data_IF_089407559012
#
_entry.id   IF_089407559012
#
_cell.length_a   1.000
_cell.length_b   1.000
_cell.length_c   1.000
_cell.angle_alpha   90.00
_cell.angle_beta   90.00
_cell.angle_gamma   90.00
#
_symmetry.space_group_name_H-M   'P 1'
#
loop_
_entity.id
_entity.type
_entity.pdbx_description
1 polymer ?
#
# COMPACT_ATOMS: atom_id res chain seq x y z
N UNK A 1 5.86 -16.16 8.75
CA UNK A 1 7.35 -16.21 8.70
C UNK A 1 7.72 -14.42 8.37
N UNK A 2 6.89 -13.94 7.38
CA UNK A 2 7.42 -12.41 7.01
C UNK A 2 7.27 -11.62 8.55
N UNK A 3 6.10 -11.68 9.46
CA UNK A 3 5.92 -10.94 10.14
C UNK A 3 6.90 -10.88 11.40
N UNK A 4 7.67 -11.53 12.03
CA UNK A 4 8.78 -11.78 12.34
C UNK A 4 9.92 -10.56 12.10
N UNK A 5 10.57 -11.02 10.67
CA UNK A 5 11.51 -10.04 10.24
C UNK A 5 10.86 -8.62 9.66
N UNK A 6 9.34 -8.29 9.11
CA UNK A 6 9.22 -7.30 9.30
C UNK A 6 9.45 -5.96 10.45
N UNK A 7 8.80 -7.08 11.48
CA UNK A 7 8.56 -6.38 13.09
C UNK A 7 10.16 -5.86 13.64
N UNK A 8 11.31 -6.75 13.05
CA UNK A 8 12.91 -6.88 13.37
C UNK A 8 13.04 -5.56 12.62
N UNK A 9 13.20 -5.22 11.72
CA UNK A 9 13.57 -4.46 10.46
C UNK A 9 13.07 -3.12 10.88
N UNK A 10 11.70 -2.80 11.42
CA UNK A 10 11.18 -1.75 11.71
C UNK A 10 12.06 -1.06 13.12
N UNK A 11 12.22 -2.29 14.09
CA UNK A 11 12.71 -1.94 15.28
C UNK A 11 14.10 -1.52 15.08
N UNK A 12 15.24 -1.31 14.01
CA UNK A 12 16.29 -1.41 13.84
C UNK A 12 17.13 -0.37 12.49
N UNK A 13 16.11 -0.39 11.66
CA UNK A 13 16.23 0.76 10.89
C UNK A 13 15.93 1.98 11.37
N UNK A 14 17.18 3.09 10.71
CA UNK A 14 16.87 4.35 11.26
C UNK A 14 16.26 5.42 10.21
N UNK A 15 16.09 4.54 9.30
CA UNK A 15 15.24 5.05 7.80
C UNK A 15 13.90 4.71 7.43
N UNK A 16 13.24 5.68 6.91
CA UNK A 16 11.86 4.92 6.63
C UNK A 16 11.44 3.67 6.06
N UNK A 17 10.92 2.79 6.24
CA UNK A 17 10.54 1.42 5.80
C UNK A 17 9.59 1.22 4.59
N UNK A 18 10.08 0.93 3.70
CA UNK A 18 8.79 0.42 2.25
C UNK A 18 8.73 -1.03 2.10
N UNK A 19 7.52 -0.77 2.54
CA UNK A 19 6.61 -2.36 2.25
C UNK A 19 5.71 -1.93 0.26
N UNK A 20 6.75 -2.80 -0.18
CA UNK A 20 6.40 -2.40 -1.55
C UNK A 20 5.19 -2.63 -2.27
N UNK A 21 4.40 -3.47 -1.67
CA UNK A 21 3.36 -4.46 -2.52
C UNK A 21 2.74 -5.17 -1.09
N UNK A 22 1.60 -4.78 -0.71
CA UNK A 22 0.79 -5.93 -0.10
C UNK A 22 -0.58 -5.43 0.24
N UNK A 23 -1.43 -5.88 1.23
CA UNK A 23 -3.14 -5.36 1.42
C UNK A 23 -3.01 -5.41 3.14
N UNK A 24 -3.84 -5.09 4.09
CA UNK A 24 -4.48 -5.31 5.34
C UNK A 24 -4.98 -6.70 5.40
N UNK A 25 -4.16 -7.87 6.24
CA UNK A 25 -4.82 -8.75 6.53
C UNK A 25 -6.24 -8.99 6.91
N UNK A 26 -6.46 -7.65 8.11
CA UNK A 26 -7.94 -6.97 8.75
C UNK A 26 -9.11 -7.41 7.81
N UNK A 27 -8.92 -6.73 6.73
CA UNK A 27 -9.67 -6.23 5.94
C UNK A 27 -10.23 -8.09 4.61
N UNK A 28 -9.06 -8.83 4.74
CA UNK A 28 -8.93 -9.83 4.12
C UNK A 28 -8.04 -11.03 4.03
N UNK A 29 -8.01 -11.88 4.82
CA UNK A 29 -7.02 -13.37 5.16
C UNK A 29 -6.46 -13.54 4.08
N UNK A 30 -5.11 -13.24 3.80
CA UNK A 30 -4.25 -13.38 3.06
C UNK A 30 -3.10 -13.61 3.07
N UNK A 31 -2.31 -14.87 2.98
CA UNK A 31 -0.75 -14.77 3.72
C UNK A 31 0.38 -13.69 3.12
N UNK A 32 -0.09 -12.95 2.18
CA UNK A 32 0.78 -12.04 1.75
C UNK A 32 0.21 -10.30 2.24
N UNK A 33 -0.93 -10.20 2.56
CA UNK A 33 -1.66 -9.30 3.35
C UNK A 33 -0.60 -9.20 4.66
N UNK A 34 -0.12 -8.03 5.11
CA UNK A 34 0.13 -8.04 6.54
C UNK A 34 -0.74 -7.79 7.59
N UNK A 35 -0.57 -7.63 8.93
CA UNK A 35 -1.30 -7.39 10.03
C UNK A 35 -1.23 -5.88 10.02
N UNK A 36 -2.04 -5.67 11.52
CA UNK A 36 -2.24 -4.20 11.76
C UNK A 36 -1.27 -4.04 12.34
N UNK A 37 -0.53 -4.48 13.17
CA UNK A 37 0.85 -4.52 14.05
C UNK A 37 2.38 -4.09 12.85
N UNK A 38 1.80 -5.00 12.13
CA UNK A 38 2.90 -4.71 11.02
C UNK A 38 2.89 -3.10 10.17
N UNK A 39 1.48 -2.81 9.91
CA UNK A 39 0.76 -1.93 9.21
C UNK A 39 1.73 -0.35 10.05
N UNK A 40 1.05 -0.66 11.77
CA UNK A 40 1.63 0.08 12.51
C UNK A 40 3.27 0.31 12.78
N UNK A 41 4.19 -0.95 12.88
CA UNK A 41 5.27 -0.55 12.76
C UNK A 41 5.76 -0.23 11.83
N UNK A 42 5.27 -0.43 10.49
CA UNK A 42 6.01 -0.05 9.27
C UNK A 42 5.73 1.34 8.91
N UNK A 43 4.68 1.86 9.69
CA UNK A 43 3.83 3.87 9.36
C UNK A 43 5.20 4.60 10.65
N UNK A 44 5.38 3.51 11.92
CA UNK A 44 6.16 4.30 12.83
C UNK A 44 7.74 4.86 12.63
N UNK A 45 8.27 4.04 11.54
CA UNK A 45 9.90 4.76 10.63
C UNK A 45 9.26 5.61 9.89
N UNK A 46 8.15 6.26 9.69
CA UNK A 46 8.02 7.65 8.68
C UNK A 46 7.56 6.99 7.52
N UNK A 47 7.75 5.10 7.00
CA UNK A 47 7.70 4.77 5.96
C UNK A 47 6.28 4.85 5.33
N UNK A 48 5.85 3.92 4.18
CA UNK A 48 4.78 4.04 3.52
C UNK A 48 4.26 2.33 2.95
N UNK A 49 3.13 2.06 2.96
CA UNK A 49 2.49 0.89 2.25
C UNK A 49 2.00 0.80 0.87
N UNK A 50 2.54 -0.16 0.51
CA UNK A 50 1.95 -0.11 -1.32
C UNK A 50 0.88 -0.95 -1.59
N UNK A 51 -0.42 -0.25 -1.93
CA UNK A 51 -1.87 -1.23 -2.09
C UNK A 51 -1.28 -1.89 -3.49
N UNK A 52 -1.44 -3.32 -3.40
CA UNK A 52 -1.44 -3.92 -4.47
C UNK A 52 -3.15 -4.89 -5.03
N UNK A 53 -3.31 -4.57 -5.97
CA UNK A 53 -4.33 -4.59 -6.67
C UNK A 53 -4.29 -6.05 -7.20
N UNK A 54 -3.34 -6.72 -7.29
CA UNK A 54 -2.82 -8.24 -7.44
C UNK A 54 -4.07 -9.01 -7.09
N UNK A 55 -4.99 -10.05 -8.37
CA UNK A 55 -6.10 -10.80 -7.80
C UNK A 55 -4.98 -12.10 -8.09
N UNK A 56 -5.38 -13.27 -6.79
CA UNK A 56 -5.10 -14.23 -7.00
C UNK A 56 -5.81 -15.46 -6.36
N UNK A 57 -6.81 -16.15 -7.28
CA UNK A 57 -8.02 -16.76 -7.30
C UNK A 57 -9.10 -15.76 -6.37
N UNK A 58 -9.37 -16.04 -5.58
CA UNK A 58 -10.41 -15.47 -4.77
C UNK A 58 -9.95 -15.28 -3.06
N UNK A 59 -8.71 -15.44 -3.23
CA UNK A 59 -7.88 -15.22 -2.11
C UNK A 59 -7.44 -13.63 -1.75
N UNK A 60 -6.87 -13.21 -2.90
CA UNK A 60 -6.47 -11.58 -3.07
C UNK A 60 -7.86 -10.58 -3.28
N UNK A 61 -7.35 -9.54 -3.82
CA UNK A 61 -8.44 -8.25 -4.10
C UNK A 61 -9.03 -8.63 -4.89
N UNK A 62 -10.58 -8.96 -5.14
CA UNK A 62 -11.41 -9.67 -6.06
C UNK A 62 -11.44 -8.28 -7.34
N UNK A 63 -11.60 -6.64 -6.81
CA UNK A 63 -12.62 -5.37 -7.66
C UNK A 63 -11.44 -4.40 -7.09
N UNK A 64 -12.12 -3.17 -7.39
CA UNK A 64 -11.45 -1.54 -7.51
C UNK A 64 -12.20 -1.57 -5.62
N UNK A 65 -13.14 -2.08 -5.95
CA UNK A 65 -14.29 -1.18 -4.31
C UNK A 65 -12.95 -2.09 -3.15
N UNK A 66 -12.90 -3.73 -3.16
CA UNK A 66 -11.81 -4.31 -2.38
C UNK A 66 -10.30 -3.62 -2.60
N UNK A 67 -9.86 -3.04 -3.05
CA UNK A 67 -9.03 -2.09 -3.22
C UNK A 67 -8.76 -0.88 -1.98
N UNK A 68 -10.46 -0.06 -2.65
CA UNK A 68 -9.98 1.20 -1.72
C UNK A 68 -10.68 0.63 -0.82
N UNK A 69 -11.43 -0.61 -0.15
CA UNK A 69 -11.64 -0.98 1.48
C UNK A 69 -10.49 -0.73 2.18
N UNK A 70 -9.07 -1.52 1.23
CA UNK A 70 -8.12 -2.18 1.96
C UNK A 70 -7.07 -0.63 2.15
N UNK A 71 -7.63 0.44 1.21
CA UNK A 71 -6.78 1.69 1.16
C UNK A 71 -7.31 2.66 2.60
N UNK A 72 -8.55 2.40 2.57
CA UNK A 72 -9.74 2.84 3.62
C UNK A 72 -8.93 2.34 5.17
N UNK A 73 -8.66 0.89 5.47
CA UNK A 73 -8.58 0.72 6.70
C UNK A 73 -6.84 0.82 7.01
N UNK A 74 -6.02 1.18 5.59
CA UNK A 74 -5.19 1.79 5.94
C UNK A 74 -4.64 3.14 6.54
N UNK A 75 -5.81 3.99 6.00
CA UNK A 75 -5.75 5.27 5.74
C UNK A 75 -6.37 5.59 7.68
N UNK A 76 -7.25 4.56 8.27
CA UNK A 76 -7.77 5.02 9.42
C UNK A 76 -6.96 4.30 10.44
N UNK A 77 -5.97 3.27 10.14
CA UNK A 77 -4.64 2.73 11.45
C UNK A 77 -3.54 3.81 11.25
N UNK A 78 -2.87 4.07 10.16
CA UNK A 78 -2.11 4.85 10.32
C UNK A 78 -1.66 6.18 9.32
N UNK A 79 -3.19 6.80 8.81
CA UNK A 79 -3.41 8.19 8.37
C UNK A 79 -2.80 7.84 6.90
N UNK A 80 -3.20 8.84 6.07
CA UNK A 80 -2.85 8.95 4.74
C UNK A 80 -1.41 8.82 3.56
N UNK A 81 -0.51 9.56 4.61
CA UNK A 81 1.10 9.80 4.42
C UNK A 81 1.77 8.70 4.17
N UNK A 82 1.17 7.43 4.96
CA UNK A 82 1.78 6.13 4.76
C UNK A 82 1.06 4.89 4.15
N UNK A 83 0.63 5.33 2.64
CA UNK A 83 -0.08 4.88 1.41
C UNK A 83 0.73 5.22 0.52
N UNK A 84 0.67 3.80 -0.47
CA UNK A 84 1.19 4.66 -1.89
C UNK A 84 0.56 3.24 -2.58
N UNK A 85 0.87 3.30 -3.84
CA UNK A 85 0.27 2.31 -5.00
C UNK A 85 1.86 1.05 -5.35
N UNK A 86 1.48 -0.04 -5.45
CA UNK A 86 2.59 -0.95 -5.42
C UNK A 86 1.63 -2.09 -6.11
N UNK A 87 2.06 -1.66 -7.51
CA UNK A 87 1.22 -2.62 -8.17
C UNK A 87 1.39 -3.92 -8.57
N UNK A 88 2.93 -3.91 -8.51
CA UNK A 88 3.34 -5.16 -8.99
C UNK A 88 3.30 -5.99 -10.62
N UNK A 89 3.36 -5.21 -11.38
CA UNK A 89 3.51 -5.03 -12.83
C UNK A 89 4.24 -6.18 -13.72
N UNK A 90 3.38 -7.16 -13.84
CA UNK A 90 4.45 -8.19 -14.33
C UNK A 90 5.17 -8.82 -13.31
N UNK A 91 4.25 -8.93 -11.81
CA UNK A 91 4.84 -9.57 -11.17
C UNK A 91 3.62 -10.86 -10.31
N UNK A 92 2.40 -10.43 -11.29
CA UNK A 92 1.48 -11.19 -10.68
C UNK A 92 0.39 -11.68 -12.08
N UNK A 93 -0.25 -13.25 -12.34
CA UNK A 93 -0.83 -13.21 -13.16
C UNK A 93 -2.40 -12.70 -14.12
N UNK A 94 -2.75 -12.27 -13.03
CA UNK A 94 -3.73 -11.36 -12.78
C UNK A 94 -3.89 -9.90 -11.30
N UNK A 95 -5.07 -9.00 -11.81
CA UNK A 95 -5.33 -8.30 -11.02
C UNK A 95 -6.87 -7.83 -10.55
N UNK A 96 -6.89 -7.52 -9.83
CA UNK A 96 -8.17 -6.64 -9.75
C UNK A 96 -8.92 -6.35 -10.56
N UNK A 97 -10.47 -6.63 -10.83
CA UNK A 97 -11.44 -6.42 -11.68
C UNK A 97 -11.44 -4.27 -11.22
N UNK A 98 -11.39 -4.19 -12.67
CA UNK A 98 -11.05 -2.85 -13.16
C UNK A 98 -9.84 -2.20 -13.24
N UNK A 99 -8.67 -3.17 -13.01
CA UNK A 99 -7.30 -2.79 -13.47
C UNK A 99 -6.26 -3.82 -14.10
N UNK A 100 -6.68 -3.78 -15.34
CA UNK A 100 -5.97 -4.94 -16.33
C UNK A 100 -4.27 -4.68 -16.43
N UNK A 101 -3.98 -3.36 -16.66
CA UNK A 101 -2.65 -3.14 -17.20
C UNK A 101 -2.69 -1.36 -16.69
N UNK A 102 -1.65 -1.04 -16.98
CA UNK A 102 -1.29 0.12 -16.78
C UNK A 102 -1.86 1.34 -17.39
N UNK A 103 -2.44 1.06 -18.53
CA UNK A 103 -3.59 1.94 -19.12
C UNK A 103 -4.89 2.53 -18.13
N UNK A 104 -4.88 1.19 -16.98
CA UNK A 104 -6.09 1.16 -16.47
C UNK A 104 -5.86 2.02 -14.71
N UNK A 105 -4.45 2.66 -15.00
CA UNK A 105 -4.39 3.18 -13.66
C UNK A 105 -5.31 4.33 -13.02
N UNK A 106 -5.63 5.03 -14.32
CA UNK A 106 -7.13 6.20 -13.65
C UNK A 106 -7.70 5.58 -13.21
N UNK A 107 -8.15 4.36 -12.91
CA UNK A 107 -9.37 3.45 -12.03
C UNK A 107 -8.94 3.53 -11.17
N UNK A 108 -7.72 3.29 -10.42
CA UNK A 108 -7.01 3.23 -8.99
C UNK A 108 -7.88 4.70 -8.45
N UNK A 109 -7.37 5.30 -9.05
CA UNK A 109 -7.54 7.01 -9.00
C UNK A 109 -9.15 6.59 -8.45
N UNK A 110 -9.70 6.95 -9.65
CA UNK A 110 -11.16 6.97 -9.71
C UNK A 110 -12.06 5.70 -8.16
N UNK A 111 -11.42 4.69 -7.95
CA UNK A 111 -12.03 4.00 -7.16
C UNK A 111 -11.84 4.66 -5.60
N UNK A 112 -10.79 5.20 -5.36
CA UNK A 112 -10.16 6.15 -3.82
C UNK A 112 -11.37 7.31 -4.23
N UNK A 113 -11.29 7.80 -4.83
CA UNK A 113 -12.15 9.02 -5.04
C UNK A 113 -13.91 8.76 -4.78
N UNK A 114 -14.37 7.49 -5.53
CA UNK A 114 -16.07 7.08 -5.14
C UNK A 114 -15.91 6.46 -3.55
N UNK A 115 -14.60 5.55 -3.27
CA UNK A 115 -14.95 5.17 -2.19
C UNK A 115 -14.32 6.97 -0.93
N UNK A 116 -15.01 7.68 -1.42
CA UNK A 116 -14.94 9.26 -0.35
C UNK A 116 -13.38 10.45 0.12
N UNK A 117 -12.35 9.72 -0.43
CA UNK A 117 -10.99 10.22 -0.36
C UNK A 117 -10.82 11.40 -1.18
N UNK A 118 -10.46 12.51 -0.37
CA UNK A 118 -10.49 13.92 -0.94
C UNK A 118 -9.35 13.95 -2.41
N UNK A 119 -9.75 14.69 -3.30
CA UNK A 119 -8.36 14.97 -4.35
C UNK A 119 -7.07 15.21 -3.94
N UNK A 120 -6.72 15.55 -2.59
CA UNK A 120 -5.21 15.69 -2.04
C UNK A 120 -4.91 14.02 -1.75
N UNK A 121 -5.33 13.65 -0.96
CA UNK A 121 -5.57 12.18 -0.39
C UNK A 121 -5.02 11.32 -1.30
N UNK A 122 -5.96 11.18 -2.39
CA UNK A 122 -5.18 10.34 -3.84
C UNK A 122 -4.28 10.95 -4.31
N UNK A 123 -4.19 12.36 -4.13
CA UNK A 123 -2.76 12.79 -4.88
C UNK A 123 -1.63 12.52 -3.71
N UNK A 124 -1.80 12.53 -2.73
CA UNK A 124 -0.40 11.39 -1.63
C UNK A 124 -0.62 10.50 -2.18
N UNK A 125 -1.58 9.18 -1.91
CA UNK A 125 -1.17 8.08 -2.71
C UNK A 125 -0.81 7.30 -3.56
N UNK A 126 -1.15 8.11 -4.64
CA UNK A 126 -1.20 7.95 -6.08
C UNK A 126 0.40 8.49 -6.57
N UNK A 127 1.17 9.13 -5.33
CA UNK A 127 2.66 8.97 -5.90
C UNK A 127 3.25 10.47 -4.63
N UNK A 128 2.56 11.47 -4.15
CA UNK A 128 3.42 12.51 -3.30
C UNK A 128 4.16 11.51 -2.10
N UNK A 129 3.43 10.48 -1.65
CA UNK A 129 4.13 10.09 -0.04
C UNK A 129 4.94 8.96 -0.61
N UNK A 130 5.27 8.56 -1.63
CA UNK A 130 6.78 8.00 -2.35
C UNK A 130 7.61 8.55 -2.44
N UNK A 131 7.66 9.31 -3.01
CA UNK A 131 8.35 10.86 -3.38
C UNK A 131 8.94 11.59 -2.19
N UNK A 132 8.21 11.11 -1.08
CA UNK A 132 8.28 12.21 0.37
C UNK A 132 9.56 11.21 0.81
N UNK A 133 9.07 10.14 0.48
CA UNK A 133 9.86 8.98 1.53
C UNK A 133 11.96 8.63 0.72
N UNK A 134 11.50 8.61 -0.94
CA UNK A 134 12.64 8.84 -1.77
C UNK A 134 13.46 9.95 -1.48
N UNK A 135 12.85 11.28 -1.38
CA UNK A 135 13.61 11.94 -0.71
C UNK A 135 14.50 12.63 0.45
N UNK A 136 13.65 11.68 1.49
CA UNK A 136 14.15 11.82 2.82
C UNK A 136 15.56 10.82 2.35
N UNK A 137 15.45 9.48 2.09
CA UNK A 137 16.60 8.95 2.01
C UNK A 137 18.05 9.52 1.39
N UNK A 138 17.05 10.01 0.06
CA UNK A 138 18.29 10.48 -0.94
C UNK A 138 18.86 12.09 -0.18
N UNK A 139 18.20 12.60 0.54
CA UNK A 139 18.82 13.52 1.38
C UNK A 139 19.69 13.66 2.31
N UNK A 140 19.40 12.53 3.34
CA UNK A 140 19.94 11.76 4.31
C UNK A 140 21.58 11.48 3.62
N UNK A 141 22.16 11.69 2.80
CA UNK A 141 23.24 10.77 2.55
C UNK A 141 24.46 12.32 1.69
N UNK A 142 25.07 12.89 2.74
CA UNK A 142 26.39 13.25 2.34
C UNK A 142 26.82 13.37 1.48
#
# INVERSE_FOLDING_TARGET
PHRATTLAVCETTTRPLISSHTGAASVRDFPRYITDVEIEAIAGTGGVIGLWPARIGSMAMSDLDDFARHAYHLAERVGIEHICIGTDKNGVTAYAEGYRNSNDFVGLAAALLYAGFGESDVAQILGANLLRVFTDILQSHP
#
